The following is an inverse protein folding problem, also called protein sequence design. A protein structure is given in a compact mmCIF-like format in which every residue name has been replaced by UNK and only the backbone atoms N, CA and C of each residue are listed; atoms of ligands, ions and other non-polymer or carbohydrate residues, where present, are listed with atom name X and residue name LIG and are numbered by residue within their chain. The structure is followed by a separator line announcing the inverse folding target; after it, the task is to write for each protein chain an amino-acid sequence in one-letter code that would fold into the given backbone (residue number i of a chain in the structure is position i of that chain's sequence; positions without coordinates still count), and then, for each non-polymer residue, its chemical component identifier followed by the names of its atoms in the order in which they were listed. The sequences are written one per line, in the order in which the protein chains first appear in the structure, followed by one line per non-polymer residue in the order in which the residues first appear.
data_IF_009346310266
#
_entry.id   IF_009346310266
#
_cell.length_a   1.000
_cell.length_b   1.000
_cell.length_c   1.000
_cell.angle_alpha   90.00
_cell.angle_beta   90.00
_cell.angle_gamma   90.00
#
_symmetry.space_group_name_H-M   'P 1'
#
loop_
_entity.id
_entity.type
_entity.pdbx_description
1 polymer ?
#
# COMPACT_ATOMS: atom_id res chain seq x y z
N UNK A 1 -14.31 31.16 -0.03
CA UNK A 1 -14.56 31.00 1.48
C UNK A 1 -13.98 29.81 1.83
N UNK A 2 -12.96 29.85 2.74
CA UNK A 2 -12.38 28.61 2.55
C UNK A 2 -13.04 27.40 3.21
N UNK A 3 -12.87 26.27 3.12
CA UNK A 3 -13.65 25.68 3.52
C UNK A 3 -13.15 24.56 4.21
N UNK A 4 -13.07 25.19 5.76
CA UNK A 4 -11.89 24.28 6.38
C UNK A 4 -11.79 22.65 5.65
N UNK A 5 -10.23 22.17 6.28
CA UNK A 5 -10.11 20.98 5.96
C UNK A 5 -10.48 20.13 6.92
N UNK A 6 -11.78 19.98 7.63
CA UNK A 6 -11.92 18.86 8.41
C UNK A 6 -11.07 17.88 7.87
N UNK A 7 -9.89 17.37 8.52
CA UNK A 7 -8.82 16.44 8.78
C UNK A 7 -10.23 15.10 8.71
N UNK A 8 -10.42 14.28 7.34
CA UNK A 8 -11.09 13.21 7.81
C UNK A 8 -11.06 12.03 7.86
N UNK A 9 -11.23 11.80 9.05
CA UNK A 9 -10.41 10.84 10.18
C UNK A 9 -10.41 9.12 9.37
N UNK A 10 -11.55 9.57 8.38
CA UNK A 10 -11.73 8.26 7.19
C UNK A 10 -10.70 8.41 6.47
N UNK A 11 -9.81 9.32 6.25
CA UNK A 11 -9.24 9.36 5.36
C UNK A 11 -7.68 7.65 5.39
N UNK A 12 -7.55 7.89 4.15
CA UNK A 12 -6.26 6.14 4.23
C UNK A 12 -4.92 6.78 4.57
N UNK A 13 -4.78 7.93 4.08
CA UNK A 13 -3.38 8.65 4.47
C UNK A 13 -3.67 9.09 6.25
N UNK A 14 -4.23 10.02 6.40
CA UNK A 14 -4.80 9.59 8.46
C UNK A 14 -4.59 8.48 8.96
N UNK A 15 -5.28 7.22 8.35
CA UNK A 15 -4.96 5.73 8.99
C UNK A 15 -3.65 5.07 8.51
N UNK A 16 -2.44 5.79 7.97
CA UNK A 16 -1.23 5.16 7.39
C UNK A 16 -0.38 6.00 8.44
N UNK A 17 -0.85 7.54 8.40
CA UNK A 17 0.26 8.22 10.00
C UNK A 17 0.00 7.62 10.78
N UNK A 18 -1.48 7.13 11.83
CA UNK A 18 -1.86 6.65 13.03
C UNK A 18 -0.89 5.03 13.05
N UNK A 19 -1.09 4.86 12.26
CA UNK A 19 -0.39 2.96 12.20
C UNK A 19 1.32 3.50 12.31
N UNK A 20 2.12 4.12 11.76
CA UNK A 20 3.49 4.74 11.78
C UNK A 20 3.60 5.31 13.29
N UNK A 21 2.77 5.98 13.70
CA UNK A 21 2.87 6.85 15.15
C UNK A 21 3.04 5.77 15.81
N UNK A 22 2.25 4.40 15.91
CA UNK A 22 1.70 3.36 16.74
C UNK A 22 2.82 2.01 16.32
N UNK A 23 3.64 2.53 15.50
CA UNK A 23 4.91 1.73 14.81
C UNK A 23 4.55 0.38 14.85
N UNK A 24 3.43 0.24 13.52
CA UNK A 24 2.96 -0.96 12.85
C UNK A 24 3.62 -0.63 11.60
N UNK A 25 3.79 -1.16 11.15
CA UNK A 25 4.53 -1.14 9.83
C UNK A 25 4.28 -2.72 8.78
N UNK A 26 3.79 -2.45 7.47
CA UNK A 26 3.49 -3.54 6.18
C UNK A 26 4.00 -4.60 6.78
N UNK A 27 3.84 -5.95 6.08
CA UNK A 27 4.42 -7.34 6.56
C UNK A 27 4.60 -7.78 8.31
N UNK A 28 3.85 -6.61 8.55
CA UNK A 28 4.16 -7.10 9.95
C UNK A 28 2.40 -7.99 10.32
N UNK A 29 2.67 -9.65 10.30
CA UNK A 29 1.76 -10.47 10.38
C UNK A 29 0.86 -10.69 11.61
N UNK A 30 0.58 -10.01 12.05
CA UNK A 30 -0.04 -10.02 13.49
C UNK A 30 -1.38 -10.69 13.91
N UNK A 31 -1.09 -11.95 14.83
CA UNK A 31 -2.04 -12.43 15.33
C UNK A 31 -3.25 -12.14 15.47
N UNK A 32 -3.70 -10.60 15.67
CA UNK A 32 -4.82 -9.83 16.22
C UNK A 32 -4.20 -8.89 14.94
N UNK A 33 -5.08 -8.67 14.26
CA UNK A 33 -5.21 -7.38 12.86
C UNK A 33 -5.62 -6.26 13.18
N UNK A 34 -4.54 -5.54 13.78
CA UNK A 34 -5.31 -4.33 14.64
C UNK A 34 -6.14 -3.26 14.12
N UNK A 35 -7.35 -2.68 14.50
CA UNK A 35 -8.21 -2.03 13.96
C UNK A 35 -8.23 -0.86 12.61
N UNK A 36 -6.74 -0.45 12.92
CA UNK A 36 -6.34 0.42 11.77
C UNK A 36 -5.38 -0.58 10.86
N UNK A 37 -5.53 -1.35 10.80
CA UNK A 37 -4.84 -2.17 9.62
C UNK A 37 -5.94 -2.84 9.20
N UNK A 38 -6.95 -3.20 9.48
CA UNK A 38 -8.18 -3.23 8.80
C UNK A 38 -8.86 -2.35 8.35
N UNK A 39 -9.13 -1.19 8.77
CA UNK A 39 -9.68 -0.01 8.25
C UNK A 39 -8.95 0.56 7.20
N UNK A 40 -7.36 0.49 6.63
CA UNK A 40 -6.81 0.39 5.49
C UNK A 40 -7.10 -0.54 4.73
N UNK A 41 -7.75 -1.58 5.13
CA UNK A 41 -8.04 -3.03 4.15
C UNK A 41 -9.05 -2.54 3.50
N UNK A 42 -9.82 -2.17 4.76
CA UNK A 42 -11.39 -2.00 4.37
C UNK A 42 -11.61 -0.76 3.34
N UNK A 43 -10.51 0.64 3.40
CA UNK A 43 -10.77 1.47 2.56
C UNK A 43 -10.38 0.52 0.82
N UNK A 44 -9.28 0.59 0.94
CA UNK A 44 -8.91 -0.40 -0.40
C UNK A 44 -9.85 -1.53 -0.94
N UNK A 45 -10.20 -2.67 -0.13
CA UNK A 45 -11.32 -3.09 -0.44
C UNK A 45 -12.69 -2.42 -0.82
N UNK A 46 -12.67 -1.33 0.01
CA UNK A 46 -14.16 -0.37 -0.96
C UNK A 46 -13.56 0.44 -2.43
N UNK A 47 -12.60 0.68 -2.63
CA UNK A 47 -12.15 1.15 -3.46
C UNK A 47 -12.06 -0.25 -4.67
N UNK A 48 -11.54 -1.63 -4.40
CA UNK A 48 -11.63 -2.36 -5.13
C UNK A 48 -13.18 -2.51 -5.86
N UNK A 49 -13.88 -3.09 -4.79
CA UNK A 49 -15.54 -3.00 -5.01
C UNK A 49 -16.29 -1.94 -5.99
N UNK A 50 -15.49 -0.95 -6.00
CA UNK A 50 -16.03 0.39 -6.80
C UNK A 50 -15.77 0.20 -7.99
N UNK A 51 -14.40 -0.21 -8.49
CA UNK A 51 -13.54 -0.37 -9.48
C UNK A 51 -12.68 0.86 -9.75
N UNK A 52 -12.83 1.65 -8.75
CA UNK A 52 -12.01 2.90 -8.68
C UNK A 52 -10.49 2.35 -7.90
N UNK A 53 -9.94 1.60 -8.87
CA UNK A 53 -8.04 1.27 -9.11
C UNK A 53 -7.43 2.53 -8.90
N UNK A 54 -7.89 3.54 -9.97
CA UNK A 54 -7.41 4.47 -10.60
C UNK A 54 -7.42 5.75 -9.46
N UNK A 55 -8.23 5.50 -8.71
CA UNK A 55 -8.47 6.36 -7.49
C UNK A 55 -7.17 6.19 -6.29
N UNK A 56 -7.32 4.77 -6.17
CA UNK A 56 -6.35 4.08 -5.23
C UNK A 56 -4.85 4.46 -5.24
N UNK A 57 -4.48 4.01 -6.62
CA UNK A 57 -2.72 4.43 -6.65
C UNK A 57 -2.57 5.81 -6.77
N UNK A 58 -3.14 6.87 -6.49
CA UNK A 58 -3.08 8.09 -6.44
C UNK A 58 -2.13 8.06 -5.47
N UNK A 59 -2.28 7.64 -4.27
CA UNK A 59 -2.02 7.44 -3.00
C UNK A 59 -0.30 6.97 -3.06
N UNK A 60 -0.09 6.44 -4.45
CA UNK A 60 1.82 6.71 -4.40
C UNK A 60 2.48 7.96 -4.92
N UNK A 61 2.84 8.57 -4.07
CA UNK A 61 2.99 9.55 -4.36
C UNK A 61 4.48 9.96 -3.85
N UNK A 62 5.31 10.80 -4.18
CA UNK A 62 6.82 11.24 -4.04
C UNK A 62 7.15 11.66 -3.05
N UNK A 63 7.84 11.35 -1.99
CA UNK A 63 8.57 11.39 -0.28
C UNK A 63 7.82 10.73 0.45
N UNK A 64 6.50 10.00 0.37
CA UNK A 64 5.50 9.22 1.33
C UNK A 64 5.91 8.20 1.49
N UNK A 65 7.18 7.66 1.83
CA UNK A 65 7.67 6.36 2.33
C UNK A 65 6.88 5.02 2.59
N UNK A 66 5.86 5.98 3.91
CA UNK A 66 5.14 4.94 4.78
C UNK A 66 3.82 4.30 3.76
N UNK A 67 3.20 5.71 2.99
CA UNK A 67 2.26 5.66 2.72
C UNK A 67 2.17 5.09 1.07
N UNK A 68 3.60 5.36 0.80
CA UNK A 68 4.19 4.33 -0.67
C UNK A 68 3.82 2.38 -0.24
N UNK A 69 4.33 2.38 0.72
CA UNK A 69 4.59 0.86 1.33
C UNK A 69 3.49 0.12 1.84
N UNK A 70 2.19 1.04 2.30
CA UNK A 70 1.05 0.31 2.19
C UNK A 70 0.24 0.40 1.02
N UNK A 71 0.55 1.46 0.28
CA UNK A 71 -0.54 1.10 -0.94
C UNK A 71 0.11 0.29 -1.90
N UNK A 72 1.34 0.37 -2.17
CA UNK A 72 1.75 -1.31 -3.13
C UNK A 72 1.54 -2.19 -2.27
N UNK A 73 1.35 -2.61 -1.24
CA UNK A 73 0.92 -3.69 -0.63
C UNK A 73 -0.17 -4.53 -0.90
N UNK A 74 -1.20 -2.77 -0.36
CA UNK A 74 -2.13 -3.18 -0.96
C UNK A 74 -3.09 -3.36 -2.53
N UNK A 75 -2.70 -2.60 -3.22
CA UNK A 75 -2.42 -2.75 -4.94
C UNK A 75 -2.23 -4.10 -5.01
N UNK A 76 -1.00 -4.80 -4.81
CA UNK A 76 -0.89 -6.44 -4.76
C UNK A 76 -1.49 -7.92 -4.34
N UNK A 77 -2.60 -7.12 -3.15
CA UNK A 77 -2.58 -7.89 -2.46
C UNK A 77 -4.47 -7.96 -2.68
N UNK A 78 -4.85 -6.46 -2.92
CA UNK A 78 -6.41 -6.86 -2.94
C UNK A 78 -7.00 -6.69 -4.16
N UNK A 79 -5.89 -5.93 -5.20
CA UNK A 79 -6.58 -5.59 -6.20
C UNK A 79 -6.07 -6.59 -7.47
N UNK A 80 -7.31 -7.07 -8.34
CA UNK A 80 -6.84 -7.95 -9.29
C UNK A 80 -6.24 -7.54 -10.60
N UNK A 81 -5.05 -7.50 -10.50
CA UNK A 81 -4.09 -6.67 -11.20
C UNK A 81 -3.88 -7.08 -12.44
N UNK A 82 -3.64 -7.01 -13.84
CA UNK A 82 -3.42 -7.63 -14.60
C UNK A 82 -1.72 -6.84 -15.24
N UNK A 83 -1.06 -7.30 -16.32
CA UNK A 83 0.17 -7.09 -16.39
C UNK A 83 -0.16 -5.74 -17.31
N UNK A 84 -1.05 -5.53 -18.37
CA UNK A 84 -1.30 -4.40 -19.01
C UNK A 84 -2.03 -3.15 -18.09
N UNK A 85 -1.78 -3.16 -16.94
CA UNK A 85 -2.49 -2.04 -15.65
C UNK A 85 -1.52 -1.00 -15.71
N UNK A 86 -1.73 0.12 -15.94
CA UNK A 86 -0.79 1.31 -15.56
C UNK A 86 -0.86 2.55 -14.98
N UNK A 87 -0.19 2.66 -14.46
CA UNK A 87 -0.59 3.60 -13.34
C UNK A 87 -0.38 5.48 -14.12
N UNK A 88 -2.02 5.09 -15.00
CA UNK A 88 -2.19 6.67 -15.75
C UNK A 88 -2.53 7.88 -14.93
N UNK A 89 -1.47 9.05 -15.06
CA UNK A 89 -1.65 10.18 -14.59
C UNK A 89 -0.50 10.40 -13.53
N UNK A 90 0.01 9.42 -13.29
CA UNK A 90 1.21 9.23 -12.07
C UNK A 90 2.34 9.05 -13.04
N UNK A 91 2.45 8.04 -13.72
CA UNK A 91 3.71 7.48 -14.56
C UNK A 91 3.06 6.39 -16.16
N UNK A 92 2.27 7.37 -16.59
CA UNK A 92 1.73 6.45 -18.10
C UNK A 92 2.81 5.29 -18.32
N UNK A 93 3.98 5.31 -18.64
CA UNK A 93 4.71 4.04 -19.24
C UNK A 93 5.12 3.16 -17.90
N UNK A 94 4.21 3.41 -17.02
CA UNK A 94 5.27 2.03 -16.18
C UNK A 94 3.48 1.53 -16.07
N UNK A 95 4.36 0.07 -15.98
CA UNK A 95 3.04 -0.75 -15.14
C UNK A 95 2.43 -0.73 -13.11
N UNK A 96 1.46 -0.97 -13.10
CA UNK A 96 1.14 -1.04 -11.91
C UNK A 96 2.03 -1.84 -10.59
N UNK A 97 1.93 -3.36 -11.49
CA UNK A 97 2.75 -4.48 -10.67
C UNK A 97 4.09 -3.91 -10.96
N UNK A 98 4.69 -3.45 -11.39
CA UNK A 98 6.25 -3.75 -11.29
C UNK A 98 6.92 -2.49 -10.91
N UNK A 99 5.58 -1.07 -10.64
CA UNK A 99 6.58 -0.16 -9.77
C UNK A 99 5.72 -0.41 -8.48
N UNK A 100 4.86 -1.15 -8.07
CA UNK A 100 4.53 -1.48 -6.54
C UNK A 100 6.09 -2.93 -6.17
N UNK A 101 6.49 -3.63 -7.17
CA UNK A 101 7.19 -4.32 -6.80
C UNK A 101 8.23 -3.68 -6.20
N UNK A 102 8.76 -2.65 -7.68
CA UNK A 102 10.33 -1.63 -7.14
C UNK A 102 9.88 -0.97 -5.74
N UNK A 103 8.90 -0.39 -5.63
CA UNK A 103 8.33 0.03 -4.21
C UNK A 103 8.68 -0.69 -3.28
N UNK A 104 8.07 -2.12 -3.40
CA UNK A 104 8.41 -2.73 -2.03
C UNK A 104 9.41 -3.11 -1.72
N UNK A 105 10.28 -3.75 -2.74
CA UNK A 105 11.98 -3.89 -2.61
C UNK A 105 12.82 -3.01 -2.24
N UNK A 106 12.52 -1.62 -2.76
CA UNK A 106 13.44 -0.33 -2.41
C UNK A 106 13.21 -0.20 -1.35
N UNK A 107 11.92 -0.07 -0.45
CA UNK A 107 11.78 0.06 0.79
C UNK A 107 12.05 -0.80 2.10
N UNK A 108 11.99 -2.21 1.76
CA UNK A 108 12.47 -3.26 2.84
C UNK A 108 13.44 -2.93 3.55
N UNK A 109 14.74 -2.77 3.02
CA UNK A 109 15.47 -1.96 4.24
C UNK A 109 14.74 -1.11 5.69
N UNK A 110 13.93 -0.26 5.17
CA UNK A 110 13.70 0.98 6.24
C UNK A 110 12.88 0.62 7.20
N UNK A 111 12.28 -0.99 6.69
CA UNK A 111 11.10 -1.61 7.72
C UNK A 111 12.23 -1.65 9.11
N UNK A 112 11.34 -1.29 10.45
CA UNK A 112 12.69 -1.11 11.60
C UNK A 112 12.15 -2.48 12.24
N UNK A 113 11.33 -3.39 12.18
CA UNK A 113 11.01 -4.82 12.69
C UNK A 113 11.63 -5.81 12.16
N UNK A 114 12.54 -6.73 12.83
CA UNK A 114 13.31 -7.68 12.09
C UNK A 114 11.72 -8.71 11.24
N UNK A 115 10.85 -9.23 11.59
CA UNK A 115 9.73 -9.99 11.66
C UNK A 115 9.24 -8.84 10.87
N UNK A 116 9.31 -8.08 10.03
CA UNK A 116 8.23 -7.27 9.14
C UNK A 116 9.43 -7.57 8.02
N UNK A 117 10.31 -7.15 8.51
CA UNK A 117 11.46 -7.46 7.48
C UNK A 117 11.78 -8.81 6.76
N UNK A 118 11.97 -9.73 7.43
CA UNK A 118 11.83 -11.52 7.35
C UNK A 118 10.34 -11.71 6.72
N UNK A 119 9.07 -11.05 6.98
CA UNK A 119 8.21 -11.48 6.38
C UNK A 119 7.87 -10.81 4.54
N UNK A 120 7.85 -9.44 4.55
CA UNK A 120 8.62 -8.98 3.19
C UNK A 120 9.29 -9.75 2.53
N UNK A 121 10.50 -10.07 2.98
CA UNK A 121 11.91 -10.81 1.83
C UNK A 121 11.44 -12.20 1.61
N UNK A 122 10.53 -12.98 2.44
CA UNK A 122 9.40 -14.37 2.13
C UNK A 122 8.19 -13.52 1.00
N UNK A 123 7.91 -12.72 1.12
CA UNK A 123 6.64 -12.10 0.54
C UNK A 123 6.87 -11.64 -0.94
N UNK A 124 8.00 -10.81 -1.12
CA UNK A 124 8.69 -10.49 -2.47
C UNK A 124 9.36 -11.91 -3.01
N UNK A 125 9.85 -13.10 -1.92
CA UNK A 125 10.31 -14.38 -3.12
C UNK A 125 8.88 -14.63 -3.32
N UNK A 126 7.88 -15.46 -2.87
CA UNK A 126 7.24 -16.20 -2.93
C UNK A 126 6.29 -15.45 -4.64
N UNK A 127 6.56 -14.38 -4.45
CA UNK A 127 5.79 -13.16 -5.39
C UNK A 127 6.20 -13.69 -7.40
N UNK A 128 7.88 -13.50 -6.93
CA UNK A 128 8.45 -13.93 -7.95
C UNK A 128 8.16 -15.19 -8.86
N UNK A 129 8.25 -15.78 -7.78
CA UNK A 129 7.86 -17.69 -7.88
C UNK A 129 6.66 -17.71 -8.40
N UNK A 130 6.01 -16.82 -8.71
CA UNK A 130 4.58 -16.74 -9.08
C UNK A 130 4.12 -16.16 -10.07
N UNK A 131 5.40 -15.33 -10.78
CA UNK A 131 5.13 -14.50 -12.35
C UNK A 131 5.84 -14.58 -12.84
N UNK A 132 6.88 -16.43 -12.84
CA UNK A 132 7.57 -17.22 -13.53
C UNK A 132 7.24 -18.23 -13.88
#
# INVERSE_FOLDING_TARGET
MLKELKSNSESYIVTCKQLWEAKIEPFEYLDYKPELQKKLEGIALNHKNQNRLSDFYQYLQEGQYWINLWTAYFLLEVFELKESDKLLGLNNEAGIIDFCFETVERNQPYLKKIIAKSNCEKWIKKKNDIQH
#
